data_IF_358662809854
#
_entry.id   IF_358662809854
#
_cell.length_a   1.000
_cell.length_b   1.000
_cell.length_c   1.000
_cell.angle_alpha   90.00
_cell.angle_beta   90.00
_cell.angle_gamma   90.00
#
_symmetry.space_group_name_H-M   'P 1'
#
loop_
_entity.id
_entity.type
_entity.pdbx_description
1 polymer ?
#
# COMPACT_ATOMS: atom_id res chain seq x y z
N UNK A 1 22.55 -20.36 4.35
CA UNK A 1 21.81 -18.49 4.47
C UNK A 1 21.64 -17.89 3.05
N UNK A 2 20.31 -17.67 2.54
CA UNK A 2 21.02 -17.22 1.48
C UNK A 2 21.44 -15.67 1.80
N UNK A 3 21.69 -14.82 0.25
CA UNK A 3 21.73 -13.52 0.29
C UNK A 3 20.66 -12.89 0.41
N UNK A 4 20.47 -11.84 1.05
CA UNK A 4 18.81 -11.28 1.33
C UNK A 4 18.88 -10.34 -0.31
N UNK A 5 19.64 -9.66 -0.82
CA UNK A 5 19.02 -9.75 -2.28
C UNK A 5 19.10 -10.56 -3.22
N UNK A 6 18.95 -12.03 -3.09
CA UNK A 6 18.40 -13.24 -3.66
C UNK A 6 17.30 -13.65 -3.17
N UNK A 7 16.85 -13.44 -1.93
CA UNK A 7 15.60 -13.84 -1.24
C UNK A 7 15.03 -12.67 -1.60
N UNK A 8 14.85 -11.30 -1.37
CA UNK A 8 14.05 -10.03 -1.72
C UNK A 8 13.87 -10.41 -3.31
N UNK A 9 14.24 -10.68 -4.46
CA UNK A 9 14.39 -10.63 -5.29
C UNK A 9 13.44 -12.05 -6.14
N UNK A 10 13.98 -13.25 -5.00
CA UNK A 10 12.94 -14.44 -5.27
C UNK A 10 11.77 -14.29 -5.43
N UNK A 11 11.49 -13.34 -3.76
CA UNK A 11 9.95 -13.11 -3.26
C UNK A 11 9.08 -12.24 -3.94
N UNK A 12 9.93 -11.25 -4.70
CA UNK A 12 8.91 -10.49 -5.08
C UNK A 12 8.97 -10.84 -7.00
N UNK A 13 9.54 -11.43 -7.63
CA UNK A 13 9.48 -11.39 -9.12
C UNK A 13 8.40 -12.15 -8.93
N UNK A 14 7.83 -13.32 -8.49
CA UNK A 14 6.32 -13.42 -9.00
C UNK A 14 5.46 -12.47 -8.81
N UNK A 15 5.01 -11.53 -7.95
CA UNK A 15 4.44 -10.77 -8.41
C UNK A 15 4.29 -9.41 -9.05
N UNK A 16 6.22 -9.10 -9.17
CA UNK A 16 6.36 -8.47 -11.00
C UNK A 16 5.32 -9.18 -12.11
N UNK A 17 6.23 -10.26 -12.55
CA UNK A 17 5.76 -11.48 -13.69
C UNK A 17 4.11 -11.51 -13.29
N UNK A 18 3.02 -11.58 -12.69
CA UNK A 18 2.03 -11.52 -12.08
C UNK A 18 1.30 -9.92 -12.52
N UNK A 19 2.16 -8.79 -12.37
CA UNK A 19 1.57 -7.67 -12.83
C UNK A 19 2.12 -7.65 -14.30
N UNK A 20 3.30 -7.61 -14.99
CA UNK A 20 3.30 -8.18 -16.25
C UNK A 20 2.62 -8.43 -17.26
N UNK A 21 1.75 -9.38 -16.55
CA UNK A 21 1.21 -10.67 -17.59
C UNK A 21 -0.16 -9.74 -17.36
N UNK A 22 -0.84 -9.37 -15.96
CA UNK A 22 -2.22 -9.01 -16.24
C UNK A 22 -2.22 -7.62 -16.97
N UNK A 23 -1.07 -6.95 -17.45
CA UNK A 23 -1.01 -5.81 -18.04
C UNK A 23 -1.06 -6.04 -19.33
N UNK A 24 -0.28 -7.26 -19.75
CA UNK A 24 -0.28 -7.83 -21.39
C UNK A 24 -1.66 -8.66 -21.85
N UNK A 25 -2.17 -9.66 -20.72
CA UNK A 25 -3.40 -10.12 -21.01
C UNK A 25 -4.62 -9.92 -20.09
N UNK A 26 -5.53 -9.27 -20.85
CA UNK A 26 -6.67 -8.56 -20.44
C UNK A 26 -7.57 -9.67 -19.71
N UNK A 27 -7.80 -10.69 -20.49
CA UNK A 27 -8.28 -12.25 -19.13
C UNK A 27 -8.15 -11.89 -18.16
N UNK A 28 -6.64 -11.94 -17.96
CA UNK A 28 -5.93 -12.21 -16.96
C UNK A 28 -6.19 -10.89 -15.69
N UNK A 29 -6.79 -10.14 -16.12
CA UNK A 29 -6.80 -8.79 -15.15
C UNK A 29 -8.26 -8.77 -15.03
N UNK A 30 -9.03 -9.60 -15.90
CA UNK A 30 -10.55 -9.33 -15.44
C UNK A 30 -10.96 -10.85 -14.43
N UNK A 31 -9.77 -11.70 -14.42
CA UNK A 31 -9.32 -12.47 -13.28
C UNK A 31 -9.25 -11.97 -11.83
N UNK A 32 -8.78 -11.21 -11.81
CA UNK A 32 -8.15 -10.15 -10.75
C UNK A 32 -9.33 -9.27 -10.10
N UNK A 33 -9.97 -8.85 -11.10
CA UNK A 33 -11.03 -7.87 -10.24
C UNK A 33 -12.26 -8.75 -10.05
N UNK A 34 -12.27 -10.34 -10.50
CA UNK A 34 -13.54 -10.64 -10.38
C UNK A 34 -13.55 -11.66 -8.61
N UNK A 35 -13.88 -11.98 -7.67
CA UNK A 35 -13.73 -12.40 -6.51
C UNK A 35 -13.63 -13.99 -6.64
N UNK A 36 -12.54 -14.61 -6.22
CA UNK A 36 -12.37 -15.98 -6.41
C UNK A 36 -12.41 -16.55 -4.84
N UNK A 37 -13.29 -17.54 -4.52
CA UNK A 37 -13.47 -18.53 -3.58
C UNK A 37 -12.41 -19.47 -3.19
N UNK A 38 -11.35 -19.60 -4.03
CA UNK A 38 -10.25 -20.41 -3.88
C UNK A 38 -9.19 -19.20 -3.76
N UNK A 39 -8.99 -18.30 -3.25
CA UNK A 39 -7.89 -17.10 -3.23
C UNK A 39 -8.41 -16.49 -2.12
N UNK A 40 -9.85 -16.48 -1.57
CA UNK A 40 -10.22 -16.11 -0.17
C UNK A 40 -9.88 -16.98 0.48
N UNK A 41 -10.04 -18.24 0.36
CA UNK A 41 -9.67 -20.15 1.16
C UNK A 41 -8.42 -19.52 1.31
N UNK A 42 -7.22 -19.75 0.25
CA UNK A 42 -6.19 -19.87 0.29
C UNK A 42 -5.59 -18.60 1.21
N UNK A 43 -5.95 -17.46 1.33
CA UNK A 43 -5.81 -16.58 1.74
C UNK A 43 -5.80 -16.25 3.20
N UNK A 44 -7.26 -16.72 3.56
CA UNK A 44 -7.32 -17.14 5.54
C UNK A 44 -6.83 -18.22 5.82
N UNK A 45 -6.27 -19.50 4.81
CA UNK A 45 -5.36 -20.26 5.64
C UNK A 45 -3.78 -19.74 5.60
N UNK A 46 -3.66 -18.99 4.54
CA UNK A 46 -2.07 -18.38 5.31
C UNK A 46 -2.03 -17.81 5.99
N UNK A 47 -2.74 -16.50 6.29
CA UNK A 47 -2.88 -15.99 7.40
C UNK A 47 -3.00 -16.75 8.63
N UNK A 48 -4.12 -17.87 8.70
CA UNK A 48 -3.68 -18.84 10.14
C UNK A 48 -2.38 -19.19 10.48
N UNK A 49 -1.71 -20.06 9.01
CA UNK A 49 -0.57 -19.84 9.31
C UNK A 49 0.92 -18.86 9.70
N UNK A 50 0.34 -17.49 8.96
CA UNK A 50 0.92 -16.62 9.43
C UNK A 50 0.97 -16.52 10.91
N UNK A 51 -0.13 -16.47 11.63
CA UNK A 51 -0.90 -16.09 12.66
C UNK A 51 -0.29 -17.62 13.92
N UNK A 52 0.02 -18.48 13.42
CA UNK A 52 0.66 -19.55 14.19
C UNK A 52 1.68 -19.53 13.99
N UNK A 53 2.72 -19.25 13.12
CA UNK A 53 4.46 -18.68 12.96
C UNK A 53 4.46 -17.78 13.82
N UNK A 54 4.03 -16.57 13.76
CA UNK A 54 4.20 -15.11 14.81
C UNK A 54 4.17 -16.14 16.13
N UNK A 55 2.88 -16.78 16.87
CA UNK A 55 2.95 -17.09 18.03
C UNK A 55 3.75 -18.31 18.27
N UNK A 56 4.14 -19.33 17.39
CA UNK A 56 4.91 -20.60 17.95
C UNK A 56 6.16 -20.54 17.43
N UNK A 57 6.53 -19.84 16.80
CA UNK A 57 7.97 -20.11 16.08
C UNK A 57 9.03 -19.27 16.94
N UNK A 58 8.33 -18.64 17.77
CA UNK A 58 9.63 -18.10 18.68
C UNK A 58 11.16 -18.94 19.61
N UNK A 59 12.34 -18.31 19.05
CA UNK A 59 13.03 -18.92 19.70
C UNK A 59 14.50 -19.49 18.63
N UNK A 60 15.26 -20.00 19.12
CA UNK A 60 16.48 -20.63 18.38
C UNK A 60 16.04 -21.08 17.43
N UNK A 61 14.81 -21.64 16.88
CA UNK A 61 14.27 -22.62 15.60
C UNK A 61 13.37 -21.46 14.57
N UNK A 62 13.53 -20.24 15.02
CA UNK A 62 12.49 -19.31 13.96
C UNK A 62 13.77 -18.93 12.48
N UNK A 63 13.33 -19.42 11.80
CA UNK A 63 13.52 -19.47 10.27
C UNK A 63 13.21 -18.18 9.93
N UNK A 64 13.21 -17.28 9.60
CA UNK A 64 13.07 -15.61 8.69
C UNK A 64 12.54 -16.35 7.39
N UNK A 65 13.83 -17.24 6.87
CA UNK A 65 12.78 -17.88 5.50
C UNK A 65 11.10 -18.56 5.66
N UNK A 66 10.99 -19.04 6.39
CA UNK A 66 9.63 -19.35 6.52
C UNK A 66 8.38 -18.31 7.03
N UNK A 67 8.92 -17.47 7.36
CA UNK A 67 8.06 -16.42 7.64
C UNK A 67 8.08 -15.39 6.38
N UNK A 68 9.12 -15.58 5.70
CA UNK A 68 8.98 -14.83 3.86
C UNK A 68 8.06 -15.64 3.03
N UNK A 69 8.65 -16.95 3.17
CA UNK A 69 7.64 -17.55 2.43
C UNK A 69 5.96 -17.56 2.88
N UNK A 70 5.77 -18.01 3.84
CA UNK A 70 4.35 -17.59 4.69
C UNK A 70 3.84 -16.52 3.79
N UNK A 71 4.70 -15.52 3.82
CA UNK A 71 4.14 -13.99 3.75
C UNK A 71 3.95 -13.68 2.14
N UNK A 72 4.54 -14.23 1.41
CA UNK A 72 4.84 -14.65 -0.14
C UNK A 72 3.62 -15.45 -0.47
N UNK A 73 3.54 -16.36 -0.27
CA UNK A 73 2.46 -17.36 -0.92
C UNK A 73 0.65 -16.59 -0.04
N UNK A 74 0.64 -15.81 0.57
CA UNK A 74 -0.12 -15.02 1.29
C UNK A 74 -0.64 -13.99 0.61
N UNK A 75 0.65 -13.24 0.27
CA UNK A 75 0.39 -12.17 -0.82
C UNK A 75 0.10 -12.67 -2.12
N UNK A 76 0.40 -13.41 -3.05
CA UNK A 76 -0.27 -14.25 -3.93
C UNK A 76 -1.45 -14.54 -4.32
N UNK A 77 -2.45 -14.91 -3.15
CA UNK A 77 -3.85 -15.10 -3.18
C UNK A 77 -4.38 -13.97 -2.20
N UNK A 78 -3.71 -13.38 -1.57
CA UNK A 78 -4.30 -11.65 -0.91
C UNK A 78 -4.19 -10.77 -2.00
N UNK A 79 -3.91 -10.86 -3.69
CA UNK A 79 -3.90 -10.31 -5.00
C UNK A 79 -5.37 -9.75 -5.32
N UNK A 80 -5.86 -11.39 -5.31
CA UNK A 80 -7.18 -11.46 -6.03
C UNK A 80 -8.07 -10.77 -4.95
N UNK A 81 -8.09 -11.03 -3.54
CA UNK A 81 -8.96 -10.54 -2.37
C UNK A 81 -8.95 -9.01 -2.75
N UNK A 82 -7.78 -8.23 -2.58
CA UNK A 82 -7.37 -6.73 -2.43
C UNK A 82 -7.95 -6.16 -3.70
N UNK A 83 -7.64 -7.05 -4.88
CA UNK A 83 -8.07 -6.18 -6.33
C UNK A 83 -9.42 -6.02 -6.48
N UNK A 84 -9.93 -7.51 -6.25
CA UNK A 84 -11.54 -7.52 -6.84
C UNK A 84 -12.45 -6.78 -5.48
N UNK A 85 -12.14 -7.06 -4.39
CA UNK A 85 -12.56 -5.52 -3.19
C UNK A 85 -12.43 -4.40 -3.52
N UNK A 86 -11.38 -3.95 -3.97
CA UNK A 86 -10.59 -2.91 -4.51
C UNK A 86 -11.84 -2.01 -5.50
N UNK A 87 -11.80 -2.93 -6.68
CA UNK A 87 -12.50 -2.77 -7.89
C UNK A 87 -14.23 -2.97 -7.70
N UNK A 88 -14.67 -3.48 -6.29
CA UNK A 88 -16.08 -3.75 -6.23
C UNK A 88 -16.47 -2.56 -4.89
N UNK A 89 -15.86 -2.02 -4.65
CA UNK A 89 -15.48 -0.98 -3.58
C UNK A 89 -15.17 0.72 -3.89
N UNK A 90 -14.05 0.64 -5.01
CA UNK A 90 -13.89 2.21 -5.03
C UNK A 90 -13.65 2.28 -6.84
N UNK A 91 -14.20 0.94 -8.09
CA UNK A 91 -14.46 2.03 -9.22
C UNK A 91 -15.82 2.17 -9.41
N UNK A 92 -16.01 3.48 -8.69
CA UNK A 92 -17.20 4.76 -9.66
C UNK A 92 -16.36 5.76 -9.24
N UNK A 93 -17.24 6.71 -10.32
CA UNK A 93 -16.37 7.91 -10.36
C UNK A 93 -17.57 8.89 -9.08
N UNK A 94 -16.21 9.57 -8.39
CA UNK A 94 -16.76 10.12 -7.45
C UNK A 94 -15.17 11.06 -7.24
N UNK A 95 -15.55 12.19 -6.85
CA UNK A 95 -14.81 13.62 -6.94
C UNK A 95 -13.66 13.10 -5.45
N UNK A 96 -14.24 12.60 -4.73
CA UNK A 96 -13.43 12.30 -3.24
C UNK A 96 -12.65 10.55 -3.58
N UNK A 97 -13.14 10.00 -4.07
CA UNK A 97 -11.93 8.62 -4.76
C UNK A 97 -10.74 9.79 -5.66
N UNK A 98 -11.21 10.24 -6.69
CA UNK A 98 -9.88 10.90 -7.70
C UNK A 98 -9.22 11.77 -6.66
N UNK A 99 -9.59 12.54 -5.36
CA UNK A 99 -8.95 13.46 -4.43
C UNK A 99 -8.47 12.62 -3.87
N UNK A 100 -8.54 11.72 -3.43
CA UNK A 100 -7.48 10.25 -2.41
C UNK A 100 -6.70 9.71 -3.30
N UNK A 101 -7.06 9.18 -4.69
CA UNK A 101 -5.46 8.92 -5.76
C UNK A 101 -4.83 9.40 -5.98
N UNK A 102 -5.51 11.20 -5.74
CA UNK A 102 -4.22 12.19 -6.16
C UNK A 102 -3.54 12.49 -5.25
N UNK A 103 -4.24 12.55 -4.08
CA UNK A 103 -2.96 12.58 -2.29
C UNK A 103 -2.14 11.34 -2.37
N UNK A 104 -2.42 10.18 -3.16
CA UNK A 104 -2.16 8.94 -2.42
C UNK A 104 -0.36 8.74 -2.85
N UNK A 105 0.07 9.25 -3.44
CA UNK A 105 1.54 9.24 -3.92
C UNK A 105 2.20 10.23 -3.07
N UNK A 106 1.56 11.08 -2.87
CA UNK A 106 2.37 12.19 -1.92
C UNK A 106 2.43 11.64 -0.14
N UNK A 107 1.08 11.09 0.19
CA UNK A 107 1.03 10.56 1.27
C UNK A 107 1.86 9.05 1.58
N UNK A 108 2.03 8.60 0.07
CA UNK A 108 2.79 7.23 0.50
C UNK A 108 4.25 7.88 0.48
N UNK A 109 4.79 8.96 0.19
CA UNK A 109 6.20 9.37 0.60
C UNK A 109 6.07 10.05 2.38
N UNK A 110 4.87 10.56 2.71
CA UNK A 110 5.35 10.84 3.75
C UNK A 110 4.83 10.28 5.19
N UNK A 111 4.26 9.04 4.71
CA UNK A 111 3.66 8.35 5.73
C UNK A 111 4.20 7.34 6.88
N UNK A 112 5.82 7.20 6.27
CA UNK A 112 6.20 6.43 6.72
C UNK A 112 7.56 6.96 8.05
N UNK A 113 7.87 8.23 7.53
CA UNK A 113 8.60 9.18 8.71
C UNK A 113 7.78 9.50 9.90
N UNK A 114 6.22 9.57 9.52
CA UNK A 114 5.64 10.44 10.30
C UNK A 114 5.18 8.83 11.09
N UNK A 115 4.85 7.33 10.99
CA UNK A 115 4.58 6.36 11.47
C UNK A 115 6.16 6.07 12.54
N UNK A 116 7.31 6.68 11.80
CA UNK A 116 8.19 5.83 12.67
C UNK A 116 8.25 7.50 14.02
N UNK A 117 7.70 8.26 13.53
CA UNK A 117 8.09 9.16 14.63
C UNK A 117 6.83 9.20 15.69
N UNK A 118 5.85 8.82 15.13
CA UNK A 118 4.29 8.13 16.08
C UNK A 118 4.80 7.23 16.92
N UNK A 119 5.36 6.11 16.24
CA UNK A 119 6.25 5.26 16.89
C UNK A 119 6.97 5.18 17.55
N UNK A 120 8.08 5.71 17.89
CA UNK A 120 9.09 6.43 18.69
C UNK A 120 8.60 7.17 19.72
N UNK A 121 7.83 8.18 19.53
CA UNK A 121 7.74 9.41 20.28
C UNK A 121 6.28 9.36 21.02
N UNK A 122 5.05 8.89 20.62
CA UNK A 122 3.52 8.70 20.82
C UNK A 122 3.07 7.28 21.09
N UNK A 123 3.51 6.11 20.56
CA UNK A 123 3.16 4.64 20.78
C UNK A 123 3.31 3.79 22.37
N UNK A 124 4.48 4.89 22.87
CA UNK A 124 5.25 4.27 24.22
C UNK A 124 4.23 4.99 25.31
N UNK A 125 3.90 5.53 25.14
CA UNK A 125 2.38 6.93 26.25
C UNK A 125 1.36 5.78 26.31
N UNK A 126 1.01 5.48 25.04
CA UNK A 126 -0.66 4.16 25.15
C UNK A 126 -0.42 2.80 25.63
N UNK A 127 -1.34 2.33 26.68
CA UNK A 127 -0.88 1.18 27.00
C UNK A 127 -1.96 0.11 25.94
N UNK A 128 -2.52 0.40 25.33
CA UNK A 128 -3.61 -0.21 24.75
C UNK A 128 -3.05 -0.24 22.91
N UNK A 129 -3.01 -1.63 22.68
CA UNK A 129 -2.72 -1.81 21.30
C UNK A 129 -3.84 -1.01 20.29
N UNK A 130 -5.07 -1.21 20.40
CA UNK A 130 -6.23 -0.70 19.60
C UNK A 130 -5.99 1.00 19.47
N UNK A 131 -5.96 1.29 20.98
CA UNK A 131 -5.89 2.87 21.10
C UNK A 131 -4.84 3.59 20.22
N UNK A 132 -3.51 2.68 20.10
CA UNK A 132 -1.95 3.04 19.83
C UNK A 132 -2.51 3.10 18.58
N UNK A 133 -3.08 2.18 17.72
CA UNK A 133 -3.40 2.00 16.37
C UNK A 133 -4.31 3.19 16.11
N UNK A 134 -5.57 2.95 16.40
CA UNK A 134 -6.74 4.41 15.70
C UNK A 134 -6.08 5.47 16.14
N UNK A 135 -5.54 6.10 17.37
CA UNK A 135 -4.50 7.31 17.31
C UNK A 135 -3.45 7.35 15.82
N UNK A 136 -3.03 6.35 16.27
CA UNK A 136 -1.69 6.37 14.57
C UNK A 136 -2.24 6.46 13.25
N UNK A 137 -3.49 5.86 12.96
CA UNK A 137 -4.00 5.88 12.21
C UNK A 137 -4.92 7.39 11.66
N UNK A 138 -4.97 7.89 12.58
CA UNK A 138 -6.01 9.09 12.68
C UNK A 138 -4.64 10.50 12.19
N UNK A 139 -3.34 9.97 12.74
CA UNK A 139 -2.14 11.29 13.29
C UNK A 139 -1.84 10.99 12.02
N UNK A 140 -1.01 10.14 11.48
CA UNK A 140 -0.70 9.71 9.87
C UNK A 140 -1.34 9.94 9.21
N UNK A 141 -2.75 9.42 8.92
CA UNK A 141 -3.51 9.65 7.66
C UNK A 141 -4.01 11.72 7.58
N UNK A 142 -4.20 12.05 9.05
CA UNK A 142 -4.47 13.36 9.24
C UNK A 142 -3.67 14.41 8.88
N UNK A 143 -2.05 14.19 9.45
CA UNK A 143 -0.80 14.50 9.22
C UNK A 143 -0.67 14.64 7.88
N UNK A 144 -0.78 13.84 7.20
CA UNK A 144 -0.24 13.52 5.57
C UNK A 144 -1.09 14.14 4.44
N UNK A 145 -2.76 14.21 4.86
CA UNK A 145 -3.66 15.21 4.50
C UNK A 145 -3.66 16.42 4.23
N UNK A 146 -3.24 17.45 5.55
CA UNK A 146 -2.80 18.27 6.34
C UNK A 146 -1.45 18.98 5.37
N UNK A 147 -0.71 17.51 5.39
CA UNK A 147 0.74 18.18 4.77
C UNK A 147 0.66 18.24 3.27
N UNK A 148 -0.54 17.14 2.84
CA UNK A 148 -0.75 17.61 1.13
C UNK A 148 -1.35 18.80 0.34
N UNK A 149 -2.32 19.26 1.40
CA UNK A 149 -3.15 20.55 1.58
C UNK A 149 -2.00 21.86 1.18
N UNK A 150 -1.08 21.55 1.98
CA UNK A 150 0.27 22.95 2.10
C UNK A 150 1.42 22.59 1.19
N UNK A 151 1.44 21.18 0.42
CA UNK A 151 2.04 20.92 -0.89
C UNK A 151 1.46 21.76 -2.37
N UNK A 152 0.21 20.90 -2.03
CA UNK A 152 -1.10 21.78 -3.16
C UNK A 152 -0.27 23.62 -3.30
N UNK A 153 -0.37 24.46 -2.23
CA UNK A 153 0.03 25.51 -2.22
C UNK A 153 1.22 26.00 -3.03
N UNK A 154 2.17 25.05 -2.95
CA UNK A 154 3.74 25.73 -3.12
C UNK A 154 4.02 24.89 -4.24
N UNK A 155 4.01 25.52 -5.38
CA UNK A 155 4.31 25.47 -7.11
C UNK A 155 5.30 24.64 -7.38
N UNK A 156 6.86 24.67 -6.67
CA UNK A 156 7.88 23.84 -6.89
C UNK A 156 7.96 22.55 -6.16
N UNK A 157 6.77 22.14 -4.89
CA UNK A 157 6.61 21.21 -4.57
C UNK A 157 5.65 20.56 -5.60
N UNK A 158 4.68 21.04 -5.87
CA UNK A 158 3.89 20.44 -6.92
C UNK A 158 4.43 20.05 -8.44
N UNK A 159 5.49 20.51 -8.62
CA UNK A 159 6.08 19.97 -9.90
C UNK A 159 6.65 18.52 -9.40
N UNK A 160 7.55 18.53 -8.19
CA UNK A 160 8.48 17.82 -7.94
C UNK A 160 7.69 16.65 -7.32
N UNK A 161 6.81 16.84 -6.97
CA UNK A 161 6.13 15.74 -6.62
C UNK A 161 4.84 14.93 -7.47
N UNK A 162 4.00 15.91 -8.34
CA UNK A 162 3.03 15.27 -8.70
C UNK A 162 3.03 15.24 -10.30
N UNK A 163 4.68 15.28 -11.05
CA UNK A 163 5.07 14.96 -12.14
C UNK A 163 4.14 16.23 -13.16
N UNK A 164 3.29 16.94 -12.58
CA UNK A 164 2.51 17.86 -13.43
C UNK A 164 3.02 19.49 -13.72
N UNK A 165 3.40 19.80 -14.68
CA UNK A 165 4.30 21.26 -15.54
C UNK A 165 2.96 21.87 -14.80
N UNK A 166 3.52 23.17 -14.24
CA UNK A 166 3.01 24.32 -13.48
C UNK A 166 2.74 24.64 -14.81
N UNK A 167 1.04 24.75 -15.03
CA UNK A 167 0.63 25.41 -16.05
C UNK A 167 0.74 27.00 -16.25
N UNK A 168 1.72 27.22 -16.95
CA UNK A 168 1.99 28.55 -17.06
C UNK A 168 0.31 29.25 -17.76
N UNK A 169 -0.28 30.17 -17.15
CA UNK A 169 -1.25 30.76 -17.32
C UNK A 169 -0.53 31.95 -18.63
N UNK A 170 -0.84 31.11 -19.76
CA UNK A 170 -0.37 31.70 -21.04
C UNK A 170 -1.54 32.36 -21.43
N UNK A 171 -1.83 33.79 -20.97
CA UNK A 171 -2.03 35.21 -21.52
C UNK A 171 -3.72 35.05 -22.27
N UNK A 172 -4.71 35.08 -21.46
CA UNK A 172 -6.06 35.82 -21.51
C UNK A 172 -5.82 37.04 -22.50
N UNK A 173 -4.72 37.67 -23.38
CA UNK A 173 -4.51 38.63 -23.72
C UNK A 173 -4.23 38.28 -25.37
N UNK A 174 -5.12 37.28 -26.14
CA UNK A 174 -4.94 37.23 -27.44
C UNK A 174 -6.57 36.61 -27.66
N UNK A 175 -7.30 37.19 -28.43
CA UNK A 175 -8.33 36.86 -29.28
C UNK A 175 -9.61 37.54 -28.34
N UNK A 176 -10.40 38.91 -28.68
CA UNK A 176 -11.50 39.03 -28.60
C UNK A 176 -11.58 40.55 -28.42
#
# INVERSE_FOLDING_TARGET
MFNFIVMQTLFYVPFFILGALAFIHPDLKARFTTPSRGCTLGAAVAFIAYLLNQRYGSGDAWMYETESVITMVMGLWMVNVVFSLGHRLLNFQSARVTYFVNASLFIYLVHHPLTLFFGAYITPHISSNLIGFLCGLIFVMGVALILYEIHLRIPLLKFLFSGKPPVKQESRAAIG
#
